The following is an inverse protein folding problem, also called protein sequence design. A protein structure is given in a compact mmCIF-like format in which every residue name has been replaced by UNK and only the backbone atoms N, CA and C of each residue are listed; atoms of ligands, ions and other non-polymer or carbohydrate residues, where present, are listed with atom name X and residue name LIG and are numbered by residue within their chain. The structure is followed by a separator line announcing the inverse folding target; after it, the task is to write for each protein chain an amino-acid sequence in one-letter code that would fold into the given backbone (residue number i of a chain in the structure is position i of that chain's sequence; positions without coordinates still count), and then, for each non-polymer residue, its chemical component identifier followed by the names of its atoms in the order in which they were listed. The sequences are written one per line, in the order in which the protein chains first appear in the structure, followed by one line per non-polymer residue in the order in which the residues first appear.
data_IF_782645541078
#
_entry.id   IF_782645541078
#
_cell.length_a   1.000
_cell.length_b   1.000
_cell.length_c   1.000
_cell.angle_alpha   90.00
_cell.angle_beta   90.00
_cell.angle_gamma   90.00
#
_symmetry.space_group_name_H-M   'P 1'
#
loop_
_entity.id
_entity.type
_entity.pdbx_description
1 polymer ?
#
# COMPACT_ATOMS: atom_id res chain seq x y z
N UNK A 1 22.27 -28.28 -19.08
CA UNK A 1 21.97 -26.67 -18.47
C UNK A 1 20.70 -26.93 -17.79
N UNK A 2 21.30 -26.92 -16.32
CA UNK A 2 20.06 -26.74 -15.28
C UNK A 2 18.78 -25.70 -15.98
N UNK A 3 17.42 -26.31 -15.86
CA UNK A 3 16.54 -25.36 -16.19
C UNK A 3 16.38 -24.45 -14.95
N UNK A 4 16.43 -22.99 -14.85
CA UNK A 4 16.17 -22.15 -13.76
C UNK A 4 14.63 -22.54 -13.40
N UNK A 5 14.43 -23.18 -11.98
CA UNK A 5 12.75 -22.77 -12.07
C UNK A 5 12.05 -21.67 -11.85
N UNK A 6 11.54 -21.37 -12.81
CA UNK A 6 10.39 -19.85 -13.10
C UNK A 6 9.94 -19.74 -11.57
N UNK A 7 10.94 -18.73 -10.86
CA UNK A 7 10.39 -18.12 -9.53
C UNK A 7 9.62 -17.32 -9.64
N UNK A 8 7.88 -17.58 -10.10
CA UNK A 8 7.02 -16.80 -10.19
C UNK A 8 6.94 -15.71 -8.94
N UNK A 9 7.14 -14.25 -9.13
CA UNK A 9 7.18 -13.43 -8.37
C UNK A 9 5.72 -13.25 -8.16
N UNK A 10 5.55 -13.16 -6.77
CA UNK A 10 4.00 -12.86 -5.55
C UNK A 10 3.94 -11.38 -5.72
N UNK A 11 3.12 -11.41 -5.76
CA UNK A 11 3.36 -9.50 -5.37
C UNK A 11 1.50 -8.97 -4.72
N UNK A 12 1.88 -8.44 -3.81
CA UNK A 12 0.31 -8.16 -2.96
C UNK A 12 0.02 -6.72 -3.49
N UNK A 13 -1.14 -6.46 -3.83
CA UNK A 13 -2.16 -5.47 -4.36
C UNK A 13 -3.27 -4.84 -2.66
N UNK A 14 -3.12 -3.78 -2.93
CA UNK A 14 -3.51 -3.34 -1.37
C UNK A 14 -5.02 -3.34 -2.05
N UNK A 15 -6.12 -4.02 -1.43
CA UNK A 15 -7.46 -3.84 -1.34
C UNK A 15 -8.33 -2.70 -0.59
N UNK A 16 -9.53 -2.25 -1.52
CA UNK A 16 -9.99 -1.13 -1.23
C UNK A 16 -9.87 0.28 -1.80
N UNK A 17 -9.25 1.25 -1.28
CA UNK A 17 -9.44 2.44 -1.38
C UNK A 17 -8.21 2.76 -2.88
N UNK A 18 -7.71 2.03 -2.41
CA UNK A 18 -6.24 2.54 -4.02
C UNK A 18 -6.48 1.15 -4.88
N UNK A 19 -7.23 -0.06 -4.56
CA UNK A 19 -7.12 -0.84 -5.52
C UNK A 19 -7.34 -0.58 -6.90
N UNK A 20 -8.46 0.66 -7.19
CA UNK A 20 -8.43 0.97 -8.51
C UNK A 20 -7.38 1.48 -9.00
N UNK A 21 -7.01 2.34 -8.44
CA UNK A 21 -6.13 3.13 -8.74
C UNK A 21 -4.38 2.54 -9.17
N UNK A 22 -4.65 1.18 -8.30
CA UNK A 22 -3.14 0.81 -8.42
C UNK A 22 -3.23 -0.39 -10.12
N UNK A 23 -4.94 -0.88 -10.22
CA UNK A 23 -5.03 -1.99 -11.58
C UNK A 23 -4.89 -0.52 -12.22
N UNK A 24 -5.25 0.27 -12.56
CA UNK A 24 -4.61 0.88 -13.40
C UNK A 24 -3.30 1.61 -13.72
N UNK A 25 -2.93 1.59 -12.49
CA UNK A 25 -1.50 1.85 -12.95
C UNK A 25 -0.64 0.33 -13.42
N UNK A 26 -1.13 -0.25 -13.30
CA UNK A 26 -0.57 -1.92 -14.06
C UNK A 26 -0.84 -2.09 -15.50
N UNK A 27 -2.43 -1.13 -15.56
CA UNK A 27 -2.78 -1.47 -17.01
C UNK A 27 -2.15 -0.35 -17.96
N UNK A 28 -1.76 0.58 -17.56
CA UNK A 28 -0.64 1.70 -17.93
C UNK A 28 0.64 1.08 -18.26
N UNK A 29 1.44 0.07 -17.24
CA UNK A 29 2.47 -0.71 -17.53
C UNK A 29 2.41 -1.74 -18.59
N UNK A 30 1.14 -2.01 -19.33
CA UNK A 30 1.07 -3.17 -19.83
C UNK A 30 0.96 -4.42 -18.85
N UNK A 31 0.16 -4.44 -18.21
CA UNK A 31 -0.40 -5.47 -17.23
C UNK A 31 -1.83 -5.52 -16.86
N UNK A 32 -2.37 -6.64 -17.62
CA UNK A 32 -4.00 -7.13 -17.08
C UNK A 32 -4.09 -7.63 -15.57
N UNK A 33 -4.46 -7.16 -14.61
CA UNK A 33 -5.17 -7.64 -13.70
C UNK A 33 -6.38 -7.63 -13.83
N UNK A 34 -7.20 -8.40 -13.46
CA UNK A 34 -8.83 -8.72 -13.32
C UNK A 34 -8.90 -9.52 -11.53
N UNK A 35 -10.09 -8.84 -11.32
CA UNK A 35 -10.12 -9.15 -9.66
C UNK A 35 -11.64 -9.39 -9.63
N UNK A 36 -12.13 -10.23 -9.64
CA UNK A 36 -13.36 -10.73 -9.09
C UNK A 36 -13.62 -10.20 -8.18
N UNK A 37 -15.51 -9.75 -7.68
CA UNK A 37 -15.79 -9.09 -6.77
C UNK A 37 -15.67 -9.28 -5.23
N UNK A 38 -15.59 -10.39 -5.22
CA UNK A 38 -15.09 -10.97 -3.64
C UNK A 38 -13.64 -12.13 -3.45
N UNK A 39 -13.34 -12.12 -4.91
CA UNK A 39 -11.83 -12.86 -4.79
C UNK A 39 -10.82 -11.69 -4.53
N UNK A 40 -9.89 -12.78 -3.49
CA UNK A 40 -8.43 -12.14 -2.81
C UNK A 40 -7.47 -12.21 -3.91
N UNK A 41 -7.91 -13.57 -4.75
CA UNK A 41 -6.68 -13.76 -5.78
C UNK A 41 -6.71 -13.22 -6.98
N UNK A 42 -5.89 -12.48 -7.55
CA UNK A 42 -6.33 -12.09 -9.01
C UNK A 42 -5.84 -12.64 -10.37
N UNK A 43 -6.46 -12.69 -11.33
CA UNK A 43 -5.67 -13.39 -12.10
C UNK A 43 -4.65 -11.78 -13.30
N UNK A 44 -3.86 -12.32 -13.40
CA UNK A 44 -2.81 -11.79 -14.42
C UNK A 44 -2.40 -12.64 -15.44
N UNK A 45 -2.18 -11.34 -16.51
CA UNK A 45 -2.12 -12.32 -18.00
C UNK A 45 -0.13 -12.03 -17.98
N UNK A 46 0.69 -11.99 -17.25
CA UNK A 46 1.91 -12.35 -16.91
C UNK A 46 2.28 -13.99 -16.42
N UNK A 47 2.92 -14.99 -16.96
CA UNK A 47 3.44 -16.06 -16.04
C UNK A 47 4.19 -16.03 -15.26
N UNK A 48 4.90 -14.93 -15.20
CA UNK A 48 6.03 -14.86 -14.27
C UNK A 48 5.39 -14.08 -12.98
N UNK A 49 4.38 -13.50 -13.05
CA UNK A 49 3.49 -13.12 -11.56
C UNK A 49 2.04 -13.98 -11.08
N UNK A 50 1.98 -13.73 -9.90
CA UNK A 50 0.96 -14.28 -9.01
C UNK A 50 0.59 -13.27 -8.04
N UNK A 51 -0.58 -12.98 -8.07
CA UNK A 51 -1.13 -11.37 -6.88
C UNK A 51 -1.82 -12.20 -5.71
N UNK A 52 -2.01 -11.44 -4.44
CA UNK A 52 -3.10 -11.62 -3.59
C UNK A 52 -3.44 -10.06 -2.94
N UNK A 53 -4.39 -9.82 -3.54
CA UNK A 53 -4.99 -8.85 -2.62
C UNK A 53 -5.35 -8.68 -1.15
N UNK A 54 -4.41 -8.05 -0.32
CA UNK A 54 -4.21 -7.98 1.08
C UNK A 54 -4.93 -6.48 1.14
N UNK A 55 -4.92 -6.07 2.82
CA UNK A 55 -4.91 -4.68 3.18
C UNK A 55 -3.58 -4.14 3.31
N UNK A 56 -3.68 -2.83 2.84
CA UNK A 56 -2.26 -1.66 2.77
C UNK A 56 -1.45 -2.46 3.87
N UNK A 57 -2.48 -2.24 5.81
CA UNK A 57 -1.87 -2.33 6.53
C UNK A 57 -1.07 -3.86 6.91
N UNK A 58 -1.22 -4.60 6.48
CA UNK A 58 -0.50 -6.21 6.44
C UNK A 58 0.37 -6.17 5.60
N UNK A 59 0.88 -5.48 4.37
CA UNK A 59 0.91 -5.54 3.14
C UNK A 59 3.02 -5.44 3.41
N UNK A 60 3.54 -4.86 4.62
CA UNK A 60 5.11 -4.86 4.80
C UNK A 60 5.22 -5.82 5.46
N UNK A 61 4.14 -6.30 6.47
CA UNK A 61 4.74 -7.39 7.14
C UNK A 61 4.37 -9.04 6.20
N UNK A 62 4.00 -8.95 5.24
CA UNK A 62 3.72 -9.80 4.43
C UNK A 62 4.92 -9.89 3.44
N UNK A 63 5.39 -9.15 3.33
CA UNK A 63 6.71 -9.16 2.68
C UNK A 63 7.96 -9.16 3.41
N UNK A 64 7.83 -8.65 4.27
CA UNK A 64 9.06 -8.98 5.68
C UNK A 64 9.04 -10.25 5.96
N UNK A 65 8.11 -11.18 6.45
CA UNK A 65 7.97 -12.46 6.43
C UNK A 65 7.80 -13.49 5.29
N UNK A 66 8.22 -12.96 4.31
CA UNK A 66 8.99 -13.90 2.78
C UNK A 66 7.31 -14.53 2.53
N UNK A 67 6.10 -14.24 2.72
CA UNK A 67 4.51 -14.58 2.53
C UNK A 67 4.43 -14.51 0.93
N UNK A 68 4.99 -13.10 0.83
CA UNK A 68 5.09 -11.87 -0.40
C UNK A 68 6.90 -11.59 -0.83
N UNK A 69 7.09 -11.44 -2.16
CA UNK A 69 8.01 -11.07 -2.42
C UNK A 69 8.22 -9.51 -2.68
N UNK A 70 6.71 -9.01 -2.88
CA UNK A 70 6.98 -7.95 -3.03
C UNK A 70 5.20 -6.94 -3.03
N UNK A 71 5.19 -6.05 -2.51
CA UNK A 71 4.05 -5.28 -2.58
C UNK A 71 3.77 -3.54 -2.47
N UNK A 72 2.40 -3.63 -2.65
CA UNK A 72 2.32 -1.72 -2.60
C UNK A 72 1.70 -1.35 -2.01
N UNK A 73 2.06 -0.86 -0.88
CA UNK A 73 1.15 0.05 0.52
C UNK A 73 1.82 1.50 0.67
N UNK A 74 0.91 2.15 1.47
CA UNK A 74 1.91 3.33 1.91
C UNK A 74 2.64 3.60 2.89
N UNK A 75 3.35 4.45 2.47
CA UNK A 75 4.68 4.56 2.98
C UNK A 75 5.02 4.61 4.78
N UNK A 76 3.76 5.27 5.08
CA UNK A 76 3.21 5.40 6.51
C UNK A 76 2.77 4.13 7.40
N UNK A 77 2.40 3.18 6.60
CA UNK A 77 2.13 1.77 7.02
C UNK A 77 3.67 1.08 7.07
N UNK A 78 4.84 1.12 6.42
CA UNK A 78 5.86 0.51 6.64
C UNK A 78 6.85 1.11 7.90
N UNK A 79 6.06 2.55 8.62
CA UNK A 79 6.81 2.94 9.23
C UNK A 79 6.17 2.67 10.80
N UNK A 80 4.51 2.45 10.35
CA UNK A 80 4.40 2.22 11.75
C UNK A 80 4.46 0.79 12.37
N UNK A 81 4.62 -0.11 11.40
CA UNK A 81 4.75 -1.77 11.78
C UNK A 81 6.63 -1.74 11.73
N UNK A 82 7.35 -0.92 11.59
CA UNK A 82 8.64 -0.86 12.02
C UNK A 82 8.79 -2.27 10.98
N UNK A 83 8.63 -2.09 9.42
CA UNK A 83 9.18 -3.78 8.97
C UNK A 83 10.21 -3.19 8.41
N UNK A 84 11.17 -4.25 8.41
CA UNK A 84 11.99 -4.61 7.57
C UNK A 84 12.22 -4.90 6.28
N UNK A 85 11.84 -4.11 5.29
CA UNK A 85 11.33 -4.09 4.08
C UNK A 85 12.30 -2.84 3.30
N UNK A 86 12.49 -3.24 1.87
CA UNK A 86 13.01 -2.69 1.33
C UNK A 86 12.15 -1.87 0.48
N UNK A 87 12.47 -0.29 0.35
CA UNK A 87 11.62 0.41 -0.37
C UNK A 87 12.36 0.39 -1.93
N UNK A 88 11.51 -0.11 -3.11
CA UNK A 88 12.17 0.44 -4.72
C UNK A 88 11.79 1.43 -4.87
N UNK A 89 10.71 1.94 -4.78
CA UNK A 89 10.71 3.31 -5.74
C UNK A 89 9.37 3.80 -5.06
N UNK A 90 9.46 5.05 -4.79
CA UNK A 90 8.02 5.74 -4.26
C UNK A 90 7.07 6.15 -5.48
N UNK A 91 5.66 5.34 -5.36
CA UNK A 91 4.82 5.78 -6.57
C UNK A 91 3.59 6.69 -6.35
N UNK A 92 3.76 7.57 -6.75
CA UNK A 92 2.86 8.71 -7.03
C UNK A 92 1.14 8.25 -7.39
N UNK A 93 0.44 8.00 -6.72
CA UNK A 93 -1.11 7.46 -7.01
C UNK A 93 -1.39 7.90 -5.55
N UNK A 94 -2.75 8.46 -5.73
CA UNK A 94 -4.03 8.37 -4.80
C UNK A 94 -5.09 8.05 -5.39
N UNK A 95 -5.96 7.77 -4.76
CA UNK A 95 -7.76 7.29 -5.40
C UNK A 95 -7.88 8.87 -5.77
N UNK A 96 -7.31 10.08 -5.46
CA UNK A 96 -8.42 10.89 -6.05
C UNK A 96 -6.91 12.06 -6.97
N UNK A 97 -5.89 11.26 -7.32
CA UNK A 97 -4.96 12.61 -8.35
C UNK A 97 -3.78 11.74 -7.56
N UNK A 98 -2.47 12.68 -8.28
CA UNK A 98 -1.49 12.38 -7.73
C UNK A 98 -0.83 13.11 -7.08
N UNK A 99 -1.40 14.17 -6.14
CA UNK A 99 -0.89 14.75 -5.22
C UNK A 99 -0.75 13.98 -4.14
N UNK A 100 0.32 14.36 -3.45
CA UNK A 100 0.72 13.48 -2.28
C UNK A 100 -0.20 13.84 -0.95
N UNK A 101 -0.15 13.11 -0.14
CA UNK A 101 -1.18 13.11 1.10
C UNK A 101 -0.28 13.47 2.06
N UNK A 102 -0.94 14.17 3.10
CA UNK A 102 0.59 15.13 4.54
C UNK A 102 -0.53 14.65 5.67
N UNK A 103 0.52 14.23 6.51
CA UNK A 103 0.10 14.04 7.97
C UNK A 103 -0.50 15.59 8.67
N UNK A 104 -1.72 15.71 9.13
CA UNK A 104 -1.95 17.06 9.45
C UNK A 104 -2.42 17.09 10.78
N UNK A 105 -2.43 17.73 12.19
CA UNK A 105 -3.16 17.69 12.54
C UNK A 105 -4.42 18.89 12.97
N UNK A 106 -5.13 17.83 12.74
CA UNK A 106 -6.82 18.66 13.00
C UNK A 106 -7.39 18.46 14.18
N UNK A 107 -7.94 20.12 14.57
CA UNK A 107 -8.86 20.35 15.66
C UNK A 107 -10.29 20.66 15.36
N UNK A 108 -11.39 20.47 16.53
CA UNK A 108 -12.93 20.99 16.46
C UNK A 108 -12.37 22.52 15.22
N UNK A 109 -13.64 22.84 14.33
CA UNK A 109 -13.35 24.49 13.98
C UNK A 109 -13.76 24.90 14.78
N UNK A 110 -14.10 25.10 16.24
CA UNK A 110 -14.52 25.98 17.45
C UNK A 110 -13.12 25.53 18.49
N UNK A 111 -12.27 24.97 18.41
CA UNK A 111 -11.09 24.83 19.11
C UNK A 111 -10.58 26.15 19.48
N UNK A 112 -9.73 26.54 20.59
CA UNK A 112 -9.12 27.34 20.91
C UNK A 112 -8.04 27.27 20.85
N UNK A 113 -7.36 25.65 20.20
CA UNK A 113 -5.92 25.53 19.54
C UNK A 113 -5.73 26.25 18.49
N UNK A 114 -4.48 27.03 18.49
CA UNK A 114 -4.38 27.39 16.80
C UNK A 114 -2.53 26.80 16.26
N UNK A 115 -1.82 26.61 17.41
CA UNK A 115 -0.73 26.00 17.06
C UNK A 115 -0.31 24.92 18.03
N UNK A 116 0.92 23.94 17.21
CA UNK A 116 1.24 22.72 17.98
C UNK A 116 1.82 23.04 18.97
N UNK A 117 1.77 24.00 19.68
CA UNK A 117 2.19 24.66 21.30
C UNK A 117 1.15 24.22 22.55
N UNK A 118 -0.20 24.52 21.52
CA UNK A 118 -1.17 24.56 22.20
C UNK A 118 -1.76 22.86 22.94
N UNK A 119 -1.27 22.35 22.15
CA UNK A 119 -1.25 20.56 22.19
C UNK A 119 -0.21 20.26 23.87
N UNK A 120 0.12 21.06 23.79
CA UNK A 120 0.76 20.20 25.32
C UNK A 120 0.42 20.00 26.28
N UNK A 121 0.49 18.83 27.16
CA UNK A 121 -0.45 18.19 27.88
C UNK A 121 -2.02 17.62 27.41
N UNK A 122 -1.81 17.68 25.76
CA UNK A 122 -3.73 17.31 25.69
C UNK A 122 -3.39 15.77 25.53
N UNK A 123 -4.32 15.33 24.88
CA UNK A 123 -4.39 13.67 24.41
C UNK A 123 -5.12 14.04 22.89
N UNK A 124 -3.72 13.30 22.13
CA UNK A 124 -3.95 13.24 20.57
C UNK A 124 -4.39 11.99 20.00
N UNK A 125 -5.28 11.98 19.48
CA UNK A 125 -6.50 10.74 18.66
C UNK A 125 -5.23 10.22 17.55
N UNK A 126 -4.77 9.05 17.36
CA UNK A 126 -4.65 9.42 15.45
C UNK A 126 -4.91 7.56 15.61
N UNK A 127 -4.92 7.09 14.18
CA UNK A 127 -4.47 5.88 13.70
C UNK A 127 -3.29 5.56 14.02
N UNK A 128 -2.63 3.99 14.28
CA UNK A 128 -1.17 4.06 13.79
C UNK A 128 -1.73 2.74 13.37
#
# INVERSE_FOLDING_TARGET
MKEKKRTVLNIGLPKGSLQESTLHLFRKAGFNINVGSRSYVPTIDDPELSGLLIRAQEMARYVQDGILDMGLTGRDWVLEQNAKVKEVCPLLYARGGLRPVRWVVAVPNDSPIQRIRDLQGKRVATEL
#
